data_IF_684888372790
#
_entry.id   IF_684888372790
#
_cell.length_a   1.000
_cell.length_b   1.000
_cell.length_c   1.000
_cell.angle_alpha   90.00
_cell.angle_beta   90.00
_cell.angle_gamma   90.00
#
_symmetry.space_group_name_H-M   'P 1'
#
loop_
_entity.id
_entity.type
_entity.pdbx_description
1 polymer ?
#
# COMPACT_ATOMS: atom_id res chain seq x y z
N UNK A 1 12.76 23.74 -14.15
CA UNK A 1 13.29 21.78 -13.06
C UNK A 1 14.14 22.11 -12.40
N UNK A 2 14.56 22.90 -10.84
CA UNK A 2 15.98 23.45 -10.57
C UNK A 2 16.65 21.95 -9.96
N UNK A 3 16.31 21.13 -9.94
CA UNK A 3 16.98 19.85 -9.72
C UNK A 3 17.05 18.54 -11.20
N UNK A 4 17.26 19.03 -12.31
CA UNK A 4 17.78 18.08 -12.98
C UNK A 4 19.30 17.45 -13.46
N UNK A 5 19.79 16.18 -13.58
CA UNK A 5 21.01 15.22 -13.28
C UNK A 5 21.84 16.22 -14.60
N UNK A 6 21.13 16.72 -15.57
CA UNK A 6 22.00 17.53 -16.99
C UNK A 6 22.49 18.44 -15.21
N UNK A 7 22.33 19.14 -15.08
CA UNK A 7 22.75 20.59 -14.12
C UNK A 7 23.90 19.93 -13.46
N UNK A 8 24.55 18.83 -13.36
CA UNK A 8 25.70 18.55 -12.28
C UNK A 8 26.45 17.75 -12.89
N UNK A 9 27.46 17.79 -12.77
CA UNK A 9 28.89 17.20 -13.32
C UNK A 9 28.94 16.15 -12.17
N UNK A 10 29.60 14.75 -12.55
CA UNK A 10 30.10 13.42 -11.63
C UNK A 10 30.83 13.50 -10.83
N UNK A 11 31.30 14.59 -10.58
CA UNK A 11 32.18 14.99 -9.34
C UNK A 11 31.88 15.58 -8.30
N UNK A 12 30.50 16.53 -8.24
CA UNK A 12 30.05 17.23 -7.47
C UNK A 12 29.32 16.32 -6.40
N UNK A 13 29.45 16.69 -5.15
CA UNK A 13 29.20 15.95 -3.44
C UNK A 13 27.47 15.98 -3.55
N UNK A 14 27.12 17.15 -4.78
CA UNK A 14 25.80 17.34 -5.00
C UNK A 14 25.16 16.67 -5.67
N UNK A 15 25.53 15.59 -6.82
CA UNK A 15 24.91 14.80 -7.35
C UNK A 15 24.55 13.69 -6.27
N UNK A 16 24.90 13.31 -5.30
CA UNK A 16 24.70 11.82 -4.65
C UNK A 16 23.16 12.96 -3.82
N UNK A 17 23.25 13.67 -3.24
CA UNK A 17 22.02 14.56 -2.96
C UNK A 17 20.60 15.00 -4.15
N UNK A 18 20.95 15.14 -5.44
CA UNK A 18 20.20 15.24 -6.09
C UNK A 18 19.38 14.15 -6.37
N UNK A 19 20.22 12.77 -6.59
CA UNK A 19 19.69 11.60 -7.08
C UNK A 19 18.56 11.34 -6.05
N UNK A 20 19.25 11.18 -4.44
CA UNK A 20 18.27 11.11 -3.39
C UNK A 20 16.94 11.61 -3.47
N UNK A 21 16.64 12.96 -3.75
CA UNK A 21 15.96 13.83 -3.82
C UNK A 21 14.62 13.33 -4.74
N UNK A 22 15.38 13.40 -6.18
CA UNK A 22 14.26 12.89 -7.08
C UNK A 22 13.59 12.04 -7.10
N UNK A 23 14.34 10.77 -6.29
CA UNK A 23 14.05 9.24 -6.19
C UNK A 23 12.68 9.33 -5.18
N UNK A 24 12.99 10.85 -4.06
CA UNK A 24 11.84 10.61 -2.86
C UNK A 24 10.42 11.63 -3.53
N UNK A 25 11.04 12.27 -4.60
CA UNK A 25 9.60 13.07 -5.51
C UNK A 25 9.20 11.63 -6.31
N UNK A 26 9.79 11.16 -7.16
CA UNK A 26 9.47 9.89 -8.01
C UNK A 26 8.51 8.99 -7.02
N UNK A 27 8.66 8.47 -5.89
CA UNK A 27 8.30 7.57 -5.23
C UNK A 27 6.80 8.20 -4.58
N UNK A 28 6.97 9.91 -3.86
CA UNK A 28 5.87 10.83 -3.62
C UNK A 28 4.81 10.62 -4.11
N UNK A 29 5.28 10.91 -5.89
CA UNK A 29 4.54 10.61 -6.82
C UNK A 29 3.44 9.51 -6.91
N UNK A 30 4.61 8.42 -7.20
CA UNK A 30 3.86 7.26 -7.36
C UNK A 30 2.48 6.55 -5.93
N UNK A 31 2.84 6.67 -4.66
CA UNK A 31 2.36 6.81 -3.37
C UNK A 31 1.04 7.64 -3.72
N UNK A 32 1.02 9.28 -4.20
CA UNK A 32 -0.17 9.37 -4.52
C UNK A 32 -0.97 9.20 -6.00
N UNK A 33 -0.59 8.45 -6.96
CA UNK A 33 -1.22 8.04 -7.71
C UNK A 33 -1.79 6.30 -7.15
N UNK A 34 -1.61 5.76 -6.32
CA UNK A 34 -1.83 4.67 -6.12
C UNK A 34 -2.89 5.03 -5.18
N UNK A 35 -3.40 5.87 -4.49
CA UNK A 35 -4.07 6.20 -3.48
C UNK A 35 -5.45 7.22 -4.19
N UNK A 36 -5.36 7.11 -5.45
CA UNK A 36 -6.35 8.06 -6.25
C UNK A 36 -7.40 7.31 -6.49
N UNK A 37 -8.52 8.21 -6.38
CA UNK A 37 -9.29 7.61 -6.75
C UNK A 37 -9.84 7.00 -8.62
N UNK A 38 -9.05 7.58 -9.12
CA UNK A 38 -9.17 6.56 -10.20
C UNK A 38 -8.12 5.68 -10.84
N UNK A 39 -7.34 5.28 -9.45
CA UNK A 39 -6.67 4.11 -10.04
C UNK A 39 -7.26 3.22 -8.93
N UNK A 40 -8.02 3.53 -7.81
CA UNK A 40 -9.06 2.66 -7.10
C UNK A 40 -10.20 2.19 -7.95
N UNK A 41 -10.83 3.04 -8.99
CA UNK A 41 -12.22 2.43 -9.93
C UNK A 41 -11.38 1.67 -10.72
N UNK A 42 -9.96 2.03 -11.57
CA UNK A 42 -9.66 0.88 -12.03
C UNK A 42 -9.37 -0.44 -11.68
N UNK A 43 -9.26 -0.15 -10.50
CA UNK A 43 -8.77 -1.57 -10.01
C UNK A 43 -9.86 -2.43 -8.94
N UNK A 44 -11.26 -1.83 -9.02
CA UNK A 44 -12.55 -2.08 -8.00
C UNK A 44 -13.02 -3.18 -8.53
N UNK A 45 -13.12 -3.93 -9.88
CA UNK A 45 -13.50 -5.03 -9.90
C UNK A 45 -12.61 -6.28 -9.21
N UNK A 46 -10.94 -6.12 -9.48
CA UNK A 46 -10.37 -7.31 -9.16
C UNK A 46 -10.39 -7.37 -7.53
N UNK A 47 -10.72 -5.94 -6.83
CA UNK A 47 -10.37 -6.08 -5.27
C UNK A 47 -11.70 -6.29 -4.60
N UNK A 48 -12.66 -6.08 -5.48
CA UNK A 48 -14.51 -6.76 -4.93
C UNK A 48 -14.41 -8.33 -5.35
N UNK A 49 -13.41 -8.77 -6.51
CA UNK A 49 -13.20 -10.49 -6.53
C UNK A 49 -12.29 -10.53 -5.41
N UNK A 50 -11.33 -10.34 -4.89
CA UNK A 50 -10.48 -10.48 -3.88
C UNK A 50 -11.04 -10.71 -2.62
N UNK A 51 -12.12 -9.75 -2.39
CA UNK A 51 -12.90 -9.99 -1.36
C UNK A 51 -13.87 -10.49 -1.27
N UNK A 52 -14.41 -11.23 -2.77
CA UNK A 52 -15.58 -12.56 -2.25
C UNK A 52 -15.18 -13.71 -2.53
N UNK A 53 -13.49 -14.21 -2.97
CA UNK A 53 -12.62 -15.49 -3.40
C UNK A 53 -12.07 -15.67 -2.79
N UNK A 54 -11.18 -14.88 -1.62
CA UNK A 54 -9.96 -14.82 -0.96
C UNK A 54 -10.29 -14.55 0.38
N UNK A 55 -9.09 -15.75 0.91
CA UNK A 55 -8.74 -15.60 2.50
C UNK A 55 -8.19 -14.56 2.84
N UNK A 56 -7.78 -14.45 4.20
CA UNK A 56 -6.31 -13.84 4.69
C UNK A 56 -5.22 -15.14 5.14
N UNK A 57 -4.10 -14.39 4.22
CA UNK A 57 -2.76 -15.58 4.76
C UNK A 57 -2.07 -15.12 5.44
N UNK A 58 -1.76 -13.55 5.62
CA UNK A 58 -1.17 -12.41 7.08
C UNK A 58 -1.39 -11.36 6.95
N UNK A 59 -1.24 -10.56 7.82
CA UNK A 59 -1.53 -9.07 7.99
C UNK A 59 -0.67 -8.68 9.19
N UNK A 60 0.00 -7.56 8.90
CA UNK A 60 0.64 -6.75 10.13
C UNK A 60 0.18 -5.47 10.13
N UNK A 61 0.28 -4.80 11.23
CA UNK A 61 -0.06 -2.90 11.63
C UNK A 61 1.34 -2.62 12.64
N UNK A 62 1.39 -1.40 11.44
CA UNK A 62 2.52 -0.26 12.01
C UNK A 62 2.12 0.96 11.41
N UNK A 63 2.07 2.25 12.45
CA UNK A 63 2.01 3.14 12.15
C UNK A 63 0.63 3.68 11.42
N UNK A 64 -0.39 3.07 12.24
CA UNK A 64 -2.12 3.13 11.20
C UNK A 64 -1.81 2.65 9.90
N UNK A 65 -0.80 1.92 10.00
CA UNK A 65 -0.96 0.99 8.00
C UNK A 65 -1.52 0.13 8.72
N UNK A 66 -2.40 -1.06 8.28
CA UNK A 66 -2.32 -2.81 8.34
C UNK A 66 -2.21 -3.22 6.97
N UNK A 67 -1.46 -3.65 7.11
CA UNK A 67 -0.79 -4.57 5.07
C UNK A 67 -1.51 -5.64 5.92
N UNK A 68 -2.29 -6.39 4.56
CA UNK A 68 -3.17 -7.64 4.56
C UNK A 68 -2.36 -8.43 3.62
N UNK A 69 -2.23 -9.78 3.01
CA UNK A 69 -1.85 -10.33 2.17
C UNK A 69 -3.04 -11.68 2.07
N UNK A 70 -3.26 -11.66 1.16
CA UNK A 70 -4.46 -12.31 0.84
C UNK A 70 -4.35 -13.69 -0.04
N UNK A 71 -4.59 -15.03 0.33
CA UNK A 71 -4.48 -16.64 -0.54
C UNK A 71 -4.46 -16.59 -1.90
N UNK A 72 -4.71 -15.23 -2.30
CA UNK A 72 -4.26 -15.33 -3.80
C UNK A 72 -2.98 -14.38 -4.33
N UNK A 73 -2.02 -14.20 -3.28
CA UNK A 73 -0.93 -13.22 -3.19
C UNK A 73 -0.66 -11.92 -3.46
N UNK A 74 -2.43 -11.26 -3.62
CA UNK A 74 -2.20 -10.10 -3.71
C UNK A 74 -2.69 -9.24 -2.18
N UNK A 75 -1.82 -8.12 -2.39
CA UNK A 75 -1.39 -7.28 -0.61
C UNK A 75 -1.90 -5.78 -0.55
N UNK A 76 -2.87 -6.13 0.05
CA UNK A 76 -2.86 -4.42 0.37
C UNK A 76 -3.08 -3.71 1.65
N UNK A 77 -2.68 -2.03 1.49
CA UNK A 77 -2.51 -1.41 2.61
C UNK A 77 -3.86 -0.77 3.26
N UNK A 78 -4.03 -0.35 4.04
CA UNK A 78 -5.28 0.20 4.76
C UNK A 78 -4.97 1.38 5.68
N UNK A 79 -5.01 2.11 5.27
CA UNK A 79 -4.66 3.66 5.98
C UNK A 79 -5.55 4.31 7.01
N UNK A 80 -4.93 4.54 8.23
CA UNK A 80 -5.84 5.48 9.26
C UNK A 80 -6.44 3.93 10.16
N UNK A 81 -6.13 3.31 9.76
CA UNK A 81 -6.52 2.13 11.03
C UNK A 81 -5.93 2.20 12.29
N UNK A 82 -6.20 2.72 13.30
CA UNK A 82 -5.87 2.91 14.76
C UNK A 82 -5.96 1.67 15.22
N UNK A 83 -5.19 1.95 16.22
CA UNK A 83 -4.53 0.20 17.20
C UNK A 83 -5.35 -0.18 17.80
N UNK A 84 -6.75 0.41 18.15
CA UNK A 84 -7.92 0.03 18.96
C UNK A 84 -8.88 -1.13 18.10
N UNK A 85 -8.72 -0.45 16.72
CA UNK A 85 -9.54 -1.01 15.47
C UNK A 85 -8.86 -2.24 15.26
N UNK A 86 -7.46 -2.25 15.42
CA UNK A 86 -6.18 -3.59 15.08
C UNK A 86 -6.68 -4.86 16.02
N UNK A 87 -7.14 -4.29 17.52
CA UNK A 87 -6.95 -4.57 18.43
C UNK A 87 -8.31 -5.91 18.43
N UNK A 88 -9.48 -4.67 18.44
CA UNK A 88 -10.56 -5.16 17.81
C UNK A 88 -10.89 -6.46 16.73
N UNK A 89 -9.85 -6.57 15.85
CA UNK A 89 -10.14 -7.00 14.41
C UNK A 89 -8.96 -8.15 15.06
N UNK A 90 -8.33 -8.60 15.84
CA UNK A 90 -7.48 -9.68 16.10
C UNK A 90 -7.93 -10.46 16.98
N UNK A 91 -8.73 -9.55 17.94
CA UNK A 91 -9.33 -10.46 19.02
C UNK A 91 -10.96 -10.86 18.45
N UNK A 92 -11.47 -10.60 16.95
CA UNK A 92 -12.84 -11.05 16.70
C UNK A 92 -12.49 -12.51 16.10
N UNK A 93 -13.59 -13.58 16.54
CA UNK A 93 -13.86 -14.73 15.49
C UNK A 93 -13.47 -15.29 14.37
N UNK A 94 -14.25 -13.95 13.34
CA UNK A 94 -13.51 -14.01 12.33
C UNK A 94 -13.09 -12.91 11.66
N UNK A 95 -11.96 -12.71 12.03
CA UNK A 95 -10.76 -12.00 11.64
C UNK A 95 -11.33 -11.07 9.95
N UNK A 96 -11.63 -12.09 9.06
CA UNK A 96 -11.67 -11.86 7.31
C UNK A 96 -13.58 -10.57 7.82
N UNK A 97 -14.38 -12.07 8.60
CA UNK A 97 -15.78 -10.77 8.57
C UNK A 97 -15.57 -9.54 9.16
N UNK A 98 -14.88 -9.62 10.50
CA UNK A 98 -14.74 -8.16 10.71
C UNK A 98 -14.01 -7.26 10.03
N UNK A 99 -13.42 -6.99 9.11
CA UNK A 99 -12.13 -6.42 8.60
C UNK A 99 -13.04 -6.01 7.11
N UNK A 100 -13.67 -6.79 6.60
CA UNK A 100 -14.66 -6.69 5.85
C UNK A 100 -16.02 -5.06 6.13
N UNK A 101 -16.35 -5.54 7.19
CA UNK A 101 -17.40 -5.07 7.75
C UNK A 101 -16.77 -3.25 8.11
N UNK A 102 -15.43 -3.33 8.67
CA UNK A 102 -14.93 -2.36 9.37
C UNK A 102 -13.81 -1.70 9.19
N UNK A 103 -13.29 -2.45 8.08
CA UNK A 103 -11.62 -1.85 7.48
C UNK A 103 -12.07 -1.55 5.75
N UNK A 104 -11.99 -2.48 5.48
CA UNK A 104 -12.09 -2.76 3.44
C UNK A 104 -12.46 -2.11 2.67
N UNK A 105 -13.82 -1.25 3.29
CA UNK A 105 -14.98 -0.45 2.39
C UNK A 105 -14.62 1.01 2.93
N UNK A 106 -13.96 1.00 3.93
CA UNK A 106 -14.16 2.22 5.21
C UNK A 106 -12.68 3.42 5.40
N UNK A 107 -11.83 2.47 5.15
CA UNK A 107 -10.42 3.23 4.87
C UNK A 107 -9.89 3.43 3.65
N UNK A 108 -8.80 4.52 3.61
CA UNK A 108 -8.08 4.43 1.90
C UNK A 108 -7.18 3.43 2.22
N UNK A 109 -7.49 3.13 0.99
CA UNK A 109 -6.51 1.41 0.63
C UNK A 109 -6.25 1.76 -0.93
N UNK A 110 -5.01 1.19 -0.96
CA UNK A 110 -4.29 0.97 -2.16
C UNK A 110 -3.81 -0.66 -2.22
N UNK A 111 -3.70 -1.24 -3.51
CA UNK A 111 -3.01 -2.43 -3.89
C UNK A 111 -1.21 -2.05 -4.03
N UNK A 112 -0.20 -3.19 -2.60
CA UNK A 112 0.73 -3.04 -2.44
C UNK A 112 1.72 -3.14 -3.48
N UNK A 113 2.62 -2.82 -4.08
CA UNK A 113 3.74 -2.70 -5.05
C UNK A 113 4.32 -4.16 -4.72
N UNK A 114 4.09 -4.77 -3.62
CA UNK A 114 4.81 -6.14 -2.96
C UNK A 114 3.71 -7.23 -3.39
N UNK A 115 3.31 -7.26 -4.46
CA UNK A 115 2.73 -8.74 -5.09
C UNK A 115 3.84 -9.70 -4.18
N UNK A 116 3.14 -10.06 -3.13
CA UNK A 116 4.49 -11.65 -2.68
C UNK A 116 5.07 -12.15 -4.03
N UNK A 117 6.12 -12.38 -4.05
CA UNK A 117 6.80 -12.70 -5.06
C UNK A 117 6.69 -14.33 -4.59
N UNK A 118 5.52 -14.66 -5.62
CA UNK A 118 5.52 -16.62 -5.59
C UNK A 118 6.62 -17.03 -6.00
N UNK A 119 7.56 -17.41 -4.70
CA UNK A 119 9.01 -18.07 -4.88
C UNK A 119 8.08 -19.57 -5.74
N UNK A 120 8.79 -19.15 -7.25
CA UNK A 120 8.35 -20.87 -7.75
C UNK A 120 9.34 -21.87 -7.62
#
# INVERSE_FOLDING_TARGET
KEWHPDKFSQDDPKAAEAEVKSTEIIDGYHFLVSIAPETRDANIEEYTATLGTSGISDFQHKRQVLEVTFLDGTTYEYFGVSSKLYGKMVNSDKIFRFAKRNIFNSHLYRKSKRDSEVVK
#
